data_IF_206696514959
#
_entry.id   IF_206696514959
#
_cell.length_a   1.000
_cell.length_b   1.000
_cell.length_c   1.000
_cell.angle_alpha   90.00
_cell.angle_beta   90.00
_cell.angle_gamma   90.00
#
_symmetry.space_group_name_H-M   'P 1'
#
loop_
_entity.id
_entity.type
_entity.pdbx_description
1 polymer ?
#
# COMPACT_ATOMS: atom_id res chain seq x y z
N UNK A 1 -24.33 -4.93 0.83
CA UNK A 1 -24.40 -3.95 -0.62
C UNK A 1 -22.32 -3.83 -1.38
N UNK A 2 -22.25 -3.99 -1.95
CA UNK A 2 -20.25 -4.26 -2.72
C UNK A 2 -20.71 -2.65 -3.24
N UNK A 3 -19.78 -1.69 -2.41
CA UNK A 3 -19.63 -0.78 -2.86
C UNK A 3 -18.91 -0.58 -4.22
N UNK A 4 -18.96 -0.35 -5.39
CA UNK A 4 -18.48 -0.27 -6.65
C UNK A 4 -17.03 0.42 -6.27
N UNK A 5 -16.24 -0.04 -6.09
CA UNK A 5 -15.07 1.41 -6.09
C UNK A 5 -14.91 1.55 -7.43
N UNK A 6 -14.96 3.03 -7.23
CA UNK A 6 -14.36 3.42 -8.50
C UNK A 6 -13.06 3.02 -9.26
N UNK A 7 -13.25 3.09 -10.67
CA UNK A 7 -11.58 2.26 -11.22
C UNK A 7 -10.43 3.00 -10.72
N UNK A 8 -9.43 2.90 -10.36
CA UNK A 8 -8.45 3.54 -9.81
C UNK A 8 -7.85 3.94 -11.04
N UNK A 9 -7.03 5.24 -10.65
CA UNK A 9 -6.52 5.97 -11.43
C UNK A 9 -5.76 5.50 -12.31
N UNK A 10 -5.52 5.28 -13.65
CA UNK A 10 -4.24 4.68 -14.36
C UNK A 10 -2.69 4.71 -13.78
N UNK A 11 -2.65 5.49 -12.99
CA UNK A 11 -0.90 6.20 -12.40
C UNK A 11 -1.00 5.06 -11.05
N UNK A 12 -2.27 5.17 -10.04
CA UNK A 12 -2.34 4.43 -8.69
C UNK A 12 -2.47 2.92 -9.13
N UNK A 13 -2.68 2.22 -10.12
CA UNK A 13 -2.54 0.92 -10.51
C UNK A 13 -1.18 0.64 -11.21
N UNK A 14 -0.71 1.02 -12.11
CA UNK A 14 0.50 1.15 -12.49
C UNK A 14 1.67 1.31 -11.05
N UNK A 15 1.91 1.81 -10.02
CA UNK A 15 2.34 2.08 -9.10
C UNK A 15 2.12 0.50 -8.02
N UNK A 16 1.31 0.59 -7.98
CA UNK A 16 0.94 -0.99 -7.41
C UNK A 16 1.79 -1.97 -7.98
N UNK A 17 1.18 -2.22 -9.28
CA UNK A 17 2.03 -3.11 -9.95
C UNK A 17 3.75 -2.98 -9.75
N UNK A 18 3.96 -1.79 -9.79
CA UNK A 18 5.38 -1.87 -10.01
C UNK A 18 6.20 -2.10 -8.43
N UNK A 19 5.20 -2.00 -7.20
CA UNK A 19 5.53 -2.43 -6.21
C UNK A 19 5.68 -3.98 -6.11
N UNK A 20 4.46 -4.11 -7.01
CA UNK A 20 4.12 -5.96 -7.26
C UNK A 20 5.54 -6.71 -7.26
N UNK A 21 5.94 -6.00 -8.21
CA UNK A 21 6.79 -6.89 -9.23
C UNK A 21 8.25 -6.67 -8.44
N UNK A 22 8.79 -5.29 -8.17
CA UNK A 22 9.53 -5.11 -7.27
C UNK A 22 9.88 -6.04 -5.89
N UNK A 23 8.67 -6.28 -5.54
CA UNK A 23 8.26 -7.48 -4.33
C UNK A 23 8.48 -9.06 -5.12
N UNK A 24 8.04 -9.49 -6.12
CA UNK A 24 8.54 -10.67 -6.59
C UNK A 24 9.62 -10.58 -7.15
N UNK A 25 10.76 -9.99 -7.43
CA UNK A 25 11.80 -9.97 -8.06
C UNK A 25 12.76 -9.87 -6.37
N UNK A 26 12.38 -9.67 -4.93
CA UNK A 26 13.14 -9.57 -3.41
C UNK A 26 14.00 -7.99 -3.93
N UNK A 27 13.75 -7.32 -4.42
CA UNK A 27 14.53 -5.92 -5.00
C UNK A 27 14.34 -5.52 -3.64
N UNK A 28 15.45 -4.30 -3.09
CA UNK A 28 15.82 -3.26 -2.22
C UNK A 28 14.50 -2.51 -2.18
N UNK A 29 13.50 -2.06 -1.97
CA UNK A 29 12.83 -1.01 -1.93
C UNK A 29 13.56 0.44 -1.86
N UNK A 30 12.92 1.07 -3.53
CA UNK A 30 13.50 2.50 -3.21
C UNK A 30 12.05 3.17 -4.06
N UNK A 31 12.03 4.40 -3.26
CA UNK A 31 11.06 5.73 -3.28
C UNK A 31 10.77 5.21 -4.89
N UNK A 32 9.37 5.48 -4.91
CA UNK A 32 8.47 5.18 -6.36
C UNK A 32 9.54 5.86 -7.45
N UNK A 33 9.78 5.79 -8.44
CA UNK A 33 9.45 6.73 -10.24
C UNK A 33 8.62 7.66 -9.80
N UNK A 34 9.17 9.81 -10.08
CA UNK A 34 8.11 10.01 -10.01
C UNK A 34 7.13 10.32 -10.37
N UNK A 35 6.85 9.90 -11.77
CA UNK A 35 5.43 9.81 -12.08
C UNK A 35 4.63 8.58 -11.89
N UNK A 36 5.13 7.73 -10.66
CA UNK A 36 3.87 6.98 -10.00
C UNK A 36 4.15 7.57 -8.58
N UNK A 37 4.94 8.49 -8.25
CA UNK A 37 4.20 8.78 -6.71
C UNK A 37 3.10 8.71 -6.80
N UNK A 38 2.63 8.67 -5.20
CA UNK A 38 1.34 8.92 -5.18
C UNK A 38 1.33 10.75 -4.23
N UNK A 39 0.50 11.93 -5.05
CA UNK A 39 0.55 12.58 -4.65
C UNK A 39 0.11 13.68 -3.08
N UNK A 40 -0.65 12.34 -2.85
CA UNK A 40 -1.31 12.35 -1.50
C UNK A 40 -1.38 11.43 -0.57
N UNK A 41 -1.70 11.74 1.01
CA UNK A 41 -2.33 10.30 1.67
C UNK A 41 -3.13 9.24 0.90
N UNK A 42 -4.19 10.11 0.77
CA UNK A 42 -5.21 9.51 0.06
C UNK A 42 -4.57 8.53 -1.19
N UNK A 43 -4.26 9.13 -1.95
CA UNK A 43 -3.57 8.11 -3.23
C UNK A 43 -2.29 7.26 -2.58
N UNK A 44 -1.79 7.54 -1.32
CA UNK A 44 -0.90 6.51 -1.38
C UNK A 44 -1.81 5.08 -0.79
N UNK A 45 -2.69 5.78 -0.33
CA UNK A 45 -3.85 4.31 0.39
C UNK A 45 -4.80 4.02 -0.97
N UNK A 46 -4.82 4.49 -1.77
CA UNK A 46 -5.52 3.79 -3.42
C UNK A 46 -3.93 2.55 -3.73
N UNK A 47 -3.05 3.25 -3.65
CA UNK A 47 -2.55 2.45 -4.09
C UNK A 47 -1.62 1.33 -3.18
N UNK A 48 -1.86 1.40 -2.04
CA UNK A 48 -1.80 0.32 -0.95
C UNK A 48 -2.84 -0.84 -1.51
N UNK A 49 -4.16 0.08 -1.53
CA UNK A 49 -5.44 -1.25 -1.64
C UNK A 49 -5.24 -1.60 -2.78
N UNK A 50 -4.55 -1.32 -4.15
CA UNK A 50 -4.53 -1.52 -5.36
C UNK A 50 -3.20 -3.39 -5.17
N UNK A 51 -2.16 -2.83 -4.50
CA UNK A 51 -1.24 -3.51 -4.49
C UNK A 51 -1.75 -4.81 -3.34
N UNK A 52 -2.40 -4.43 -2.16
CA UNK A 52 -2.77 -5.97 -1.11
C UNK A 52 -4.04 -6.85 -2.15
N UNK A 53 -4.89 -6.01 -3.21
CA UNK A 53 -5.99 -6.87 -4.03
C UNK A 53 -5.07 -7.81 -4.72
N UNK A 54 -3.58 -7.36 -5.47
CA UNK A 54 -3.32 -7.64 -6.22
C UNK A 54 -1.80 -9.23 -5.60
N UNK A 55 -1.64 -8.83 -4.34
CA UNK A 55 -1.43 -10.64 -3.39
C UNK A 55 -2.21 -11.03 -2.70
N UNK A 56 -3.48 -10.79 -2.06
CA UNK A 56 -4.62 -11.34 -2.18
C UNK A 56 -4.99 -12.50 -3.07
N UNK A 57 -4.63 -12.26 -4.10
CA UNK A 57 -4.86 -13.64 -5.21
C UNK A 57 -4.38 -14.90 -4.29
N UNK A 58 -2.88 -14.80 -3.82
CA UNK A 58 -2.53 -16.18 -3.35
C UNK A 58 -2.22 -16.20 -1.90
N UNK A 59 -2.36 -14.65 -1.17
CA UNK A 59 -2.67 -14.97 0.43
C UNK A 59 -3.75 -15.25 0.58
N UNK A 60 -5.02 -15.14 -0.10
CA UNK A 60 -6.36 -15.25 0.53
C UNK A 60 -6.67 -13.65 1.02
N UNK A 61 -8.18 -13.52 1.73
CA UNK A 61 -8.52 -12.46 2.11
C UNK A 61 -8.49 -11.69 3.10
N UNK A 62 -8.60 -10.48 3.37
CA UNK A 62 -8.26 -9.56 4.02
C UNK A 62 -8.64 -10.48 5.27
N UNK A 63 -7.63 -10.51 6.76
CA UNK A 63 -8.18 -11.19 8.07
C UNK A 63 -7.52 -9.98 8.82
N UNK A 64 -7.45 -8.57 8.67
CA UNK A 64 -6.89 -7.52 9.55
C UNK A 64 -6.45 -6.51 9.48
N UNK A 65 -5.78 -5.88 10.34
CA UNK A 65 -5.12 -4.56 10.24
C UNK A 65 -4.12 -4.60 11.29
N UNK A 66 -3.01 -3.45 10.94
CA UNK A 66 -2.10 -3.11 11.44
C UNK A 66 -1.34 -1.76 11.50
N UNK A 67 -1.31 -1.03 12.29
CA UNK A 67 -1.09 0.23 12.67
C UNK A 67 0.30 0.46 13.11
N UNK A 68 0.85 1.34 12.59
CA UNK A 68 2.35 1.78 12.85
C UNK A 68 2.49 3.12 12.83
N UNK A 69 3.88 3.20 13.30
CA UNK A 69 3.76 4.97 13.55
C UNK A 69 3.19 5.51 15.03
N UNK A 70 2.54 4.92 15.93
CA UNK A 70 1.48 4.85 16.62
C UNK A 70 2.25 5.95 17.79
N UNK A 71 3.49 6.38 17.96
CA UNK A 71 3.92 7.04 18.89
C UNK A 71 4.46 8.29 18.10
N UNK A 72 4.69 9.92 18.86
CA UNK A 72 4.59 10.86 18.20
C UNK A 72 5.86 11.23 17.98
N UNK A 73 7.42 10.21 18.48
CA UNK A 73 8.47 10.23 18.07
C UNK A 73 8.64 9.63 16.92
N UNK A 74 8.25 8.35 16.82
CA UNK A 74 8.40 7.48 15.45
C UNK A 74 8.14 8.07 14.22
N UNK A 75 7.10 9.26 14.46
CA UNK A 75 6.26 10.31 13.39
C UNK A 75 7.13 11.29 13.04
N UNK A 76 7.85 11.81 13.97
CA UNK A 76 8.81 12.86 13.91
C UNK A 76 9.74 12.60 13.00
N UNK A 77 10.50 11.31 13.30
CA UNK A 77 11.43 11.04 12.83
C UNK A 77 11.41 10.34 11.21
N UNK A 78 10.11 10.46 11.10
CA UNK A 78 9.89 9.89 9.39
C UNK A 78 9.22 11.05 8.89
N UNK A 79 8.69 12.21 9.61
CA UNK A 79 8.09 13.16 9.13
C UNK A 79 6.86 12.87 8.46
N UNK A 80 6.33 12.37 9.21
CA UNK A 80 4.10 12.20 9.21
C UNK A 80 3.79 12.27 10.22
N UNK A 81 2.56 13.39 10.09
CA UNK A 81 1.82 14.02 10.86
C UNK A 81 1.31 12.71 11.78
N UNK A 82 0.26 11.48 10.99
CA UNK A 82 -0.48 10.73 11.35
C UNK A 82 -0.19 9.00 11.71
N UNK A 83 -0.49 8.36 12.42
CA UNK A 83 -0.28 6.89 12.29
C UNK A 83 -0.61 5.86 11.18
N UNK A 84 -0.09 4.55 10.68
CA UNK A 84 -0.03 4.52 9.20
C UNK A 84 -0.63 3.14 9.63
N UNK A 85 -1.85 2.99 8.66
CA UNK A 85 -2.56 1.33 8.77
C UNK A 85 -2.12 0.74 7.60
N UNK A 86 -2.26 -0.58 7.67
CA UNK A 86 -1.64 -1.62 6.88
C UNK A 86 -2.82 -3.00 6.70
N UNK A 87 -3.07 -3.35 5.34
CA UNK A 87 -3.90 -4.67 5.60
C UNK A 87 -3.19 -5.84 5.91
N UNK A 88 -3.80 -6.64 6.67
CA UNK A 88 -3.05 -8.28 6.88
C UNK A 88 -3.88 -9.40 6.22
N UNK A 89 -2.90 -9.88 5.30
CA UNK A 89 -3.69 -10.93 4.63
C UNK A 89 -3.89 -12.25 5.47
N UNK A 90 -4.67 -13.57 5.22
CA UNK A 90 -4.93 -14.50 5.59
C UNK A 90 -3.36 -15.32 5.48
N UNK A 91 -2.56 -15.56 4.90
CA UNK A 91 -1.35 -15.94 4.54
C UNK A 91 -0.04 -14.75 4.92
N UNK A 92 1.01 -14.96 5.37
CA UNK A 92 2.29 -14.10 5.12
C UNK A 92 2.85 -14.86 4.88
N UNK A 93 3.91 -14.50 3.76
CA UNK A 93 4.77 -15.22 2.59
C UNK A 93 5.77 -14.58 2.81
#
# INVERSE_FOLDING_TARGET
MRLRRPPAEPRIERAAKWLHEAHLRRELFAPLPEELAPRSVAEAYAVQAEYVGLRAVRLGSMAGYKIALTTPAMRSMVGIADPVAGDLLEKSL
#
